data_IF_827745500167
#
_entry.id   IF_827745500167
#
_cell.length_a   1.000
_cell.length_b   1.000
_cell.length_c   1.000
_cell.angle_alpha   90.00
_cell.angle_beta   90.00
_cell.angle_gamma   90.00
#
_symmetry.space_group_name_H-M   'P 1'
#
loop_
_entity.id
_entity.type
_entity.pdbx_description
1 polymer ?
#
# COMPACT_ATOMS: atom_id res chain seq x y z
N UNK A 1 2.60 9.10 -12.50
CA UNK A 1 3.19 9.23 -11.20
C UNK A 1 3.61 7.95 -10.52
N UNK A 2 4.56 8.00 -10.20
CA UNK A 2 4.86 6.42 -9.21
C UNK A 2 3.30 5.45 -9.14
N UNK A 3 2.49 6.16 -8.70
CA UNK A 3 1.46 6.01 -7.97
C UNK A 3 -0.09 5.18 -9.43
N UNK A 4 0.22 5.62 -10.26
CA UNK A 4 -0.35 4.84 -11.63
C UNK A 4 -0.34 3.39 -12.07
N UNK A 5 1.08 3.07 -11.63
CA UNK A 5 1.52 1.89 -11.48
C UNK A 5 0.41 0.38 -10.70
N UNK A 6 0.44 0.92 -9.50
CA UNK A 6 -0.27 0.10 -8.32
C UNK A 6 -1.80 0.72 -8.11
N UNK A 7 -2.44 1.31 -8.82
CA UNK A 7 -3.79 1.94 -8.45
C UNK A 7 -5.15 0.75 -8.68
N UNK A 8 -4.48 -0.24 -9.56
CA UNK A 8 -5.68 -1.08 -10.01
C UNK A 8 -5.34 -2.51 -8.61
N UNK A 9 -4.00 -2.89 -7.73
CA UNK A 9 -3.94 -3.26 -6.57
C UNK A 9 -4.81 -3.21 -5.79
N UNK A 10 -4.36 -1.87 -5.50
CA UNK A 10 -4.80 -0.79 -4.45
C UNK A 10 -6.58 -0.56 -4.36
N UNK A 11 -7.03 -0.65 -5.68
CA UNK A 11 -8.74 -0.78 -5.93
C UNK A 11 -8.74 -1.98 -5.31
N UNK A 12 -8.64 -3.07 -5.74
CA UNK A 12 -8.78 -4.78 -5.10
C UNK A 12 -8.78 -5.02 -3.88
N UNK A 13 -8.20 -3.89 -3.43
CA UNK A 13 -7.94 -4.56 -1.76
C UNK A 13 -9.63 -4.32 -0.99
N UNK A 14 -10.17 -4.74 -0.20
CA UNK A 14 -11.25 -4.76 0.28
C UNK A 14 -11.12 -2.91 0.97
N UNK A 15 -10.18 -2.90 1.33
CA UNK A 15 -9.72 -1.35 2.32
C UNK A 15 -10.25 -0.27 1.38
N UNK A 16 -10.51 -0.57 -0.03
CA UNK A 16 -10.52 0.51 -1.00
C UNK A 16 -11.70 0.63 -2.18
N UNK A 17 -13.05 -0.86 -1.97
CA UNK A 17 -13.30 -1.47 -2.69
C UNK A 17 -14.61 -0.56 -3.41
N UNK A 18 -15.08 0.37 -2.69
CA UNK A 18 -15.79 1.35 -2.77
C UNK A 18 -15.36 2.50 -3.62
N UNK A 19 -14.04 3.17 -3.81
CA UNK A 19 -13.76 4.46 -4.12
C UNK A 19 -12.90 3.80 -5.81
N UNK A 20 -13.11 5.12 -6.18
CA UNK A 20 -12.79 5.35 -7.71
C UNK A 20 -11.60 5.52 -7.65
N UNK A 21 -11.16 5.19 -8.83
CA UNK A 21 -9.39 5.60 -8.81
C UNK A 21 -8.77 7.01 -8.57
N UNK A 22 -9.81 8.40 -9.38
CA UNK A 22 -9.28 9.42 -8.42
C UNK A 22 -9.83 9.60 -6.99
N UNK A 23 -10.50 8.90 -6.40
CA UNK A 23 -10.49 9.21 -4.63
C UNK A 23 -9.51 8.65 -4.17
N UNK A 24 -9.14 7.32 -4.64
CA UNK A 24 -7.83 6.80 -4.00
C UNK A 24 -6.67 7.49 -4.47
N UNK A 25 -6.26 8.08 -5.74
CA UNK A 25 -4.97 9.08 -5.86
C UNK A 25 -5.29 10.15 -4.84
N UNK A 26 -6.20 10.95 -4.89
CA UNK A 26 -6.42 11.63 -3.88
C UNK A 26 -5.75 11.36 -2.70
N UNK A 27 -6.29 10.74 -2.11
CA UNK A 27 -6.31 10.23 -0.70
C UNK A 27 -4.77 9.87 -0.58
N UNK A 28 -4.41 8.73 -1.46
CA UNK A 28 -3.02 8.49 -1.18
C UNK A 28 -1.55 9.36 -1.50
N UNK A 29 -2.17 10.49 -1.94
CA UNK A 29 -1.53 11.57 -1.89
C UNK A 29 -1.04 12.49 -0.93
N UNK A 30 -2.45 12.61 -0.57
CA UNK A 30 -2.74 12.86 1.46
C UNK A 30 -2.52 12.03 2.31
N UNK A 31 -2.00 10.71 2.12
CA UNK A 31 -1.01 10.06 3.39
C UNK A 31 0.14 9.89 2.93
N UNK A 32 0.67 10.26 2.01
CA UNK A 32 1.83 10.17 1.79
C UNK A 32 2.89 8.81 1.59
N UNK A 33 2.76 8.00 1.17
CA UNK A 33 2.84 6.65 2.06
C UNK A 33 4.49 6.60 1.23
N UNK A 34 5.20 5.52 2.35
CA UNK A 34 6.62 4.47 2.33
C UNK A 34 6.16 3.85 0.84
N UNK A 35 6.90 3.86 -0.16
CA UNK A 35 7.33 2.68 -0.60
C UNK A 35 8.59 1.77 -0.31
N UNK A 36 8.17 0.89 0.28
CA UNK A 36 9.09 -0.23 0.94
C UNK A 36 9.05 -1.40 -0.13
N UNK A 37 10.94 -1.85 -0.49
CA UNK A 37 10.89 -2.93 -1.18
C UNK A 37 11.75 -3.91 -0.43
N UNK A 38 11.27 -5.32 -0.52
CA UNK A 38 11.57 -6.36 0.48
C UNK A 38 12.25 -7.78 -0.11
N UNK A 39 13.47 -7.83 0.33
CA UNK A 39 13.61 -8.76 -0.37
C UNK A 39 13.69 -10.31 -0.03
N UNK A 40 13.64 -11.37 -0.72
CA UNK A 40 13.24 -12.66 -0.59
C UNK A 40 14.22 -13.56 0.87
N UNK A 41 13.73 -13.49 1.87
CA UNK A 41 14.34 -13.70 3.11
C UNK A 41 14.50 -12.66 4.57
N UNK A 42 13.94 -11.71 3.96
CA UNK A 42 14.19 -9.68 4.89
C UNK A 42 12.54 -10.33 5.57
N UNK A 43 12.33 -9.61 6.54
CA UNK A 43 11.04 -9.51 7.25
C UNK A 43 10.60 -8.49 7.24
N UNK A 44 8.90 -8.49 6.71
CA UNK A 44 8.66 -7.02 6.92
C UNK A 44 7.59 -6.74 7.90
N UNK A 45 7.62 -7.51 9.19
CA UNK A 45 7.26 -7.27 10.10
C UNK A 45 7.62 -8.53 11.28
N UNK A 46 8.01 -7.83 12.41
CA UNK A 46 8.29 -9.13 13.43
C UNK A 46 7.42 -8.57 14.46
N UNK A 47 7.14 -10.37 14.72
CA UNK A 47 5.94 -10.68 16.14
C UNK A 47 6.72 -10.43 17.20
N UNK A 48 5.39 -9.63 18.16
CA UNK A 48 5.77 -8.70 19.24
C UNK A 48 6.10 -7.24 19.07
N UNK A 49 6.74 -6.65 17.91
CA UNK A 49 7.01 -5.79 17.55
C UNK A 49 5.49 -5.06 17.46
N UNK A 50 5.88 -3.29 17.65
CA UNK A 50 4.71 -2.57 17.17
C UNK A 50 4.93 -2.21 15.85
N UNK A 51 3.86 -2.26 15.00
CA UNK A 51 3.28 -1.91 13.95
C UNK A 51 2.32 -0.89 13.71
N UNK A 52 2.61 0.57 13.83
CA UNK A 52 2.26 1.74 13.53
C UNK A 52 1.53 2.33 12.31
N UNK A 53 1.18 1.62 11.64
CA UNK A 53 0.31 1.77 10.61
C UNK A 53 -0.15 0.24 9.62
N UNK A 54 -0.17 0.77 8.32
CA UNK A 54 -0.70 -0.22 7.60
C UNK A 54 0.23 -0.27 6.29
N UNK A 55 0.15 -1.55 5.65
CA UNK A 55 0.74 -2.05 4.36
C UNK A 55 0.38 -2.68 3.59
N UNK A 56 0.18 -2.45 2.43
CA UNK A 56 -0.63 -3.21 1.00
C UNK A 56 0.67 -3.70 0.10
N UNK A 57 0.41 -4.86 0.07
CA UNK A 57 1.72 -6.13 -0.78
C UNK A 57 1.27 -5.60 -2.17
N UNK A 58 2.31 -4.66 -2.95
CA UNK A 58 2.07 -4.43 -4.13
C UNK A 58 2.75 -5.25 -5.43
N UNK A 59 3.54 -5.99 -5.08
CA UNK A 59 4.53 -7.33 -6.13
C UNK A 59 5.00 -7.86 -5.26
N UNK A 60 4.80 -9.22 -5.77
CA UNK A 60 5.74 -10.63 -4.58
C UNK A 60 5.54 -11.41 -5.03
#
# INVERSE_FOLDING_TARGET
MLLDKWIKIIENSKLFSDLSDEEIKSMIKCLDPKILKIKKGDFAGIFGEIMDGLGILLEG
#
